data_IF_320723984278
#
_entry.id   IF_320723984278
#
_cell.length_a   1.000
_cell.length_b   1.000
_cell.length_c   1.000
_cell.angle_alpha   90.00
_cell.angle_beta   90.00
_cell.angle_gamma   90.00
#
_symmetry.space_group_name_H-M   'P 1'
#
loop_
_entity.id
_entity.type
_entity.pdbx_description
1 polymer ?
#
# COMPACT_ATOMS: atom_id res chain seq x y z
N UNK A 1 -27.25 -5.02 -19.06
CA UNK A 1 -27.29 -4.36 -18.06
C UNK A 1 -25.79 -4.48 -17.35
N UNK A 2 -25.51 -2.65 -16.86
CA UNK A 2 -24.40 -3.36 -15.99
C UNK A 2 -24.37 -4.31 -14.72
N UNK A 3 -23.80 -4.88 -14.14
CA UNK A 3 -23.86 -5.08 -12.94
C UNK A 3 -23.02 -3.97 -11.57
N UNK A 4 -23.95 -4.48 -10.97
CA UNK A 4 -24.55 -2.83 -9.96
C UNK A 4 -23.99 -3.43 -8.58
N UNK A 5 -22.70 -3.04 -8.00
CA UNK A 5 -21.83 -3.35 -6.93
C UNK A 5 -22.19 -2.58 -5.59
N UNK A 6 -22.15 -3.08 -4.37
CA UNK A 6 -21.90 -2.32 -3.06
C UNK A 6 -20.49 -2.37 -2.72
N UNK A 7 -19.75 -1.25 -1.93
CA UNK A 7 -18.63 -1.28 -2.45
C UNK A 7 -18.29 -1.25 -0.35
N UNK A 8 -17.49 -2.12 0.28
CA UNK A 8 -17.09 -2.03 1.54
C UNK A 8 -15.58 -1.99 1.63
N UNK A 9 -14.81 -1.37 2.64
CA UNK A 9 -13.42 -1.46 2.88
C UNK A 9 -13.20 -2.05 4.48
N UNK A 10 -12.60 -2.58 4.32
CA UNK A 10 -12.22 -3.83 5.66
C UNK A 10 -9.98 -3.77 5.52
N UNK A 11 -9.89 -3.54 7.11
CA UNK A 11 -8.66 -4.11 7.44
C UNK A 11 -8.96 -5.58 7.23
N UNK A 12 -7.67 -6.22 7.06
CA UNK A 12 -7.79 -7.92 7.01
C UNK A 12 -7.30 -8.57 8.70
N UNK A 13 -8.10 -9.22 9.05
CA UNK A 13 -7.60 -9.78 10.52
C UNK A 13 -6.46 -10.77 10.17
N UNK A 14 -5.23 -10.69 10.98
CA UNK A 14 -4.73 -11.74 10.89
C UNK A 14 -4.54 -12.81 12.10
N UNK A 15 -5.91 -13.41 12.39
CA UNK A 15 -6.32 -14.08 13.27
C UNK A 15 -7.39 -14.93 12.77
N UNK A 16 -8.99 -14.15 12.17
CA UNK A 16 -9.68 -14.93 11.48
C UNK A 16 -9.82 -15.43 10.24
N UNK A 17 -10.57 -16.60 9.90
CA UNK A 17 -10.48 -17.12 8.69
C UNK A 17 -8.90 -17.14 7.60
N UNK A 18 -7.75 -17.00 8.28
CA UNK A 18 -6.56 -16.53 7.66
C UNK A 18 -6.25 -17.20 6.69
N UNK A 19 -6.45 -18.76 6.82
CA UNK A 19 -6.43 -19.11 5.10
C UNK A 19 -7.32 -18.58 3.78
N UNK A 20 -8.29 -18.82 4.26
CA UNK A 20 -9.67 -17.94 3.52
C UNK A 20 -9.13 -16.11 2.48
N UNK A 21 -9.04 -15.61 3.66
CA UNK A 21 -8.46 -14.24 3.78
C UNK A 21 -7.01 -14.84 2.60
N UNK A 22 -5.65 -15.65 2.85
CA UNK A 22 -4.64 -15.83 2.30
C UNK A 22 -5.11 -15.79 0.22
N UNK A 23 -6.20 -16.97 0.34
CA UNK A 23 -6.88 -17.40 -0.70
C UNK A 23 -7.45 -16.20 -1.56
N UNK A 24 -7.92 -15.53 -0.95
CA UNK A 24 -8.53 -14.21 -1.81
C UNK A 24 -7.30 -13.28 -2.14
N UNK A 25 -6.56 -12.82 -0.87
CA UNK A 25 -5.36 -12.36 -1.13
C UNK A 25 -4.50 -12.11 -2.17
N UNK A 26 -4.32 -13.90 -2.73
CA UNK A 26 -3.08 -14.30 -3.45
C UNK A 26 -4.16 -14.09 -5.15
N UNK A 27 -5.50 -14.23 -5.01
CA UNK A 27 -6.31 -13.96 -6.25
C UNK A 27 -6.15 -12.68 -6.69
N UNK A 28 -6.26 -11.82 -5.68
CA UNK A 28 -6.45 -10.20 -6.21
C UNK A 28 -4.98 -9.70 -6.55
N UNK A 29 -4.00 -10.67 -5.85
CA UNK A 29 -2.63 -9.86 -6.07
C UNK A 29 -2.13 -11.04 -7.09
N UNK A 30 -2.45 -11.64 -7.94
CA UNK A 30 -2.01 -12.11 -9.04
C UNK A 30 -2.68 -11.30 -10.23
N UNK A 31 -3.14 -11.31 -10.02
CA UNK A 31 -4.68 -10.40 -11.08
C UNK A 31 -3.79 -8.98 -11.13
N UNK A 32 -3.55 -8.31 -10.00
CA UNK A 32 -2.68 -7.07 -10.00
C UNK A 32 -1.38 -6.94 -10.57
N UNK A 33 -0.49 -8.18 -10.61
CA UNK A 33 0.77 -8.54 -11.48
C UNK A 33 0.40 -8.63 -12.83
N UNK A 34 -0.82 -8.82 -12.98
CA UNK A 34 -1.05 -9.63 -14.59
C UNK A 34 -1.17 -7.79 -15.01
N UNK A 35 -2.21 -7.29 -14.38
CA UNK A 35 -2.90 -5.93 -14.75
C UNK A 35 -1.83 -4.62 -15.00
N UNK A 36 -1.18 -4.67 -14.42
CA UNK A 36 -0.02 -3.65 -13.94
C UNK A 36 1.22 -4.01 -13.02
N UNK A 37 2.01 -5.11 -13.97
CA UNK A 37 2.90 -5.32 -13.53
C UNK A 37 3.96 -4.24 -12.89
N UNK A 38 4.41 -3.52 -13.75
CA UNK A 38 5.44 -2.19 -13.48
C UNK A 38 4.62 -1.63 -12.11
N UNK A 39 3.80 -2.16 -11.43
CA UNK A 39 3.44 -1.11 -9.97
C UNK A 39 3.42 -1.70 -8.62
N UNK A 40 4.78 -3.21 -9.30
CA UNK A 40 4.90 -4.34 -8.35
C UNK A 40 6.24 -4.35 -8.54
N UNK A 41 7.27 -4.92 -7.35
CA UNK A 41 8.28 -5.25 -7.28
C UNK A 41 9.03 -6.63 -7.89
N UNK A 42 7.36 -7.42 -8.26
CA UNK A 42 7.86 -8.86 -8.17
C UNK A 42 6.71 -9.16 -9.70
N UNK A 43 6.97 -9.93 -9.89
CA UNK A 43 6.09 -10.78 -11.14
C UNK A 43 5.21 -11.38 -11.08
N UNK A 44 4.14 -12.02 -12.01
CA UNK A 44 3.56 -13.02 -11.69
C UNK A 44 3.94 -14.44 -12.02
N UNK A 45 4.91 -14.49 -13.03
CA UNK A 45 5.84 -15.79 -12.61
C UNK A 45 6.48 -16.13 -11.75
N UNK A 46 6.98 -15.35 -11.48
CA UNK A 46 7.18 -15.70 -9.43
C UNK A 46 6.13 -15.50 -8.55
N UNK A 47 5.32 -15.20 -8.36
CA UNK A 47 3.93 -14.94 -7.35
C UNK A 47 3.19 -16.26 -7.42
N UNK A 48 3.09 -16.47 -8.64
CA UNK A 48 2.31 -18.22 -9.09
C UNK A 48 2.51 -19.24 -8.48
N UNK A 49 4.14 -19.35 -8.25
CA UNK A 49 4.21 -20.61 -7.83
C UNK A 49 4.48 -20.62 -6.33
N UNK A 50 4.09 -19.30 -5.48
CA UNK A 50 3.85 -20.10 -4.30
C UNK A 50 2.86 -20.57 -3.69
N UNK A 51 3.22 -21.41 -2.90
CA UNK A 51 2.06 -22.40 -2.00
C UNK A 51 1.16 -21.91 -1.16
N UNK A 52 -0.04 -22.71 -0.90
CA UNK A 52 -0.46 -21.75 0.16
C UNK A 52 -0.60 -21.10 1.57
N UNK A 53 0.82 -22.36 1.70
CA UNK A 53 1.53 -21.54 3.11
C UNK A 53 2.46 -20.89 3.17
N UNK A 54 3.04 -20.23 1.58
CA UNK A 54 4.21 -19.04 1.49
C UNK A 54 2.21 -17.83 1.02
N UNK A 55 1.34 -17.85 1.02
CA UNK A 55 0.23 -16.96 0.93
C UNK A 55 0.27 -16.31 1.94
N UNK A 56 -0.27 -17.40 3.54
CA UNK A 56 -0.22 -17.67 4.29
C UNK A 56 0.55 -16.72 5.05
N UNK A 57 1.95 -17.14 4.82
CA UNK A 57 2.94 -16.32 5.86
C UNK A 57 3.17 -15.23 4.99
N UNK A 58 2.69 -14.46 3.72
CA UNK A 58 2.76 -13.07 3.46
C UNK A 58 2.03 -12.40 3.81
N UNK A 59 0.61 -12.78 3.90
CA UNK A 59 -0.40 -12.12 5.03
C UNK A 59 -0.35 -11.72 6.23
N UNK A 60 0.36 -12.92 6.92
CA UNK A 60 0.54 -12.47 8.39
C UNK A 60 1.96 -11.98 8.87
N UNK A 61 2.70 -11.47 7.65
CA UNK A 61 4.09 -10.45 7.83
C UNK A 61 3.65 -9.38 9.02
N UNK A 62 4.65 -9.89 10.21
CA UNK A 62 4.19 -8.83 11.19
C UNK A 62 4.72 -7.33 10.82
N UNK A 63 5.03 -7.13 9.86
CA UNK A 63 5.27 -5.44 9.82
C UNK A 63 4.38 -5.03 8.72
N UNK A 64 3.51 -5.70 8.39
CA UNK A 64 2.37 -5.26 7.40
C UNK A 64 1.13 -5.31 7.93
N UNK A 65 0.30 -4.43 7.41
CA UNK A 65 -1.13 -4.44 7.69
C UNK A 65 -1.84 -4.24 6.30
N UNK A 66 -2.78 -4.97 5.98
CA UNK A 66 -3.27 -5.12 4.68
C UNK A 66 -4.60 -4.74 4.61
N UNK A 67 -5.62 -3.52 3.94
CA UNK A 67 -6.65 -3.21 3.82
C UNK A 67 -7.19 -3.65 2.28
N UNK A 68 -8.45 -4.22 2.01
CA UNK A 68 -8.96 -4.95 0.96
C UNK A 68 -10.19 -3.63 0.52
N UNK A 69 -11.02 -3.69 -0.87
CA UNK A 69 -12.30 -3.29 -0.89
C UNK A 69 -12.54 -4.36 -1.40
N UNK A 70 -13.93 -4.63 -1.32
CA UNK A 70 -14.99 -5.55 -1.40
C UNK A 70 -16.08 -4.88 -2.30
N UNK A 71 -16.15 -6.32 -3.16
CA UNK A 71 -17.53 -5.52 -4.02
C UNK A 71 -18.53 -6.53 -3.80
N UNK A 72 -20.22 -6.12 -3.71
CA UNK A 72 -21.12 -7.07 -3.48
C UNK A 72 -21.78 -6.81 -4.15
N UNK A 73 -22.12 -7.91 -4.95
CA UNK A 73 -23.40 -7.95 -6.01
C UNK A 73 -24.86 -7.32 -5.68
N UNK A 74 -25.08 -6.18 -6.07
CA UNK A 74 -26.52 -5.84 -5.30
C UNK A 74 -27.85 -6.77 -5.57
N UNK A 75 -27.90 -7.31 -6.91
CA UNK A 75 -28.82 -7.90 -7.44
C UNK A 75 -28.18 -9.52 -7.52
N UNK A 76 -28.12 -10.54 -6.36
CA UNK A 76 -27.37 -11.80 -6.46
C UNK A 76 -28.67 -12.93 -7.47
N UNK A 77 -28.87 -12.63 -8.82
CA UNK A 77 -29.39 -13.51 -9.66
C UNK A 77 -28.47 -15.01 -9.47
N UNK A 78 -28.64 -15.30 -8.19
CA UNK A 78 -27.88 -16.81 -8.18
C UNK A 78 -26.65 -16.80 -8.35
N UNK A 79 -25.55 -16.96 -7.24
CA UNK A 79 -23.96 -17.32 -7.62
C UNK A 79 -22.86 -16.15 -7.28
N UNK A 80 -23.01 -15.02 -7.40
CA UNK A 80 -22.19 -13.98 -7.04
C UNK A 80 -21.90 -13.62 -6.17
N UNK A 81 -20.94 -14.50 -5.89
CA UNK A 81 -20.34 -13.98 -3.63
C UNK A 81 -19.39 -12.34 -4.11
N UNK A 82 -18.93 -11.80 -2.86
CA UNK A 82 -18.70 -10.78 -2.60
C UNK A 82 -16.78 -10.93 -3.17
N UNK A 83 -16.18 -10.47 -3.75
CA UNK A 83 -15.19 -10.40 -4.15
C UNK A 83 -14.08 -9.27 -3.59
N UNK A 84 -12.49 -9.36 -3.98
CA UNK A 84 -11.88 -8.70 -2.74
C UNK A 84 -11.43 -7.97 -4.60
N UNK A 85 -11.46 -6.91 -4.60
CA UNK A 85 -11.00 -6.04 -6.35
C UNK A 85 -10.10 -5.28 -5.97
N UNK A 86 -9.79 -4.90 -4.05
CA UNK A 86 -8.61 -3.98 -4.86
C UNK A 86 -8.08 -3.76 -2.93
N UNK A 87 -6.76 -3.28 -3.54
CA UNK A 87 -6.39 -3.48 -2.05
C UNK A 87 -5.30 -2.42 -1.83
N UNK A 88 -4.43 -1.70 -0.33
CA UNK A 88 -3.51 -1.39 -0.19
C UNK A 88 -2.72 -2.16 1.09
N UNK A 89 -1.45 -1.96 0.71
CA UNK A 89 -0.55 -2.76 2.43
C UNK A 89 0.44 -1.27 2.99
N UNK A 90 -0.24 -1.32 4.08
CA UNK A 90 1.07 -0.96 4.96
C UNK A 90 1.68 -1.24 5.31
N UNK A 91 3.47 -0.85 5.74
CA UNK A 91 4.60 -1.33 6.14
C UNK A 91 4.52 -0.58 7.79
N UNK A 92 5.01 -1.39 8.90
CA UNK A 92 5.25 -0.48 9.93
C UNK A 92 4.28 -0.94 10.74
N UNK A 93 4.82 -0.17 11.95
CA UNK A 93 5.72 0.97 12.62
C UNK A 93 7.25 0.95 11.95
N UNK A 94 7.66 1.77 11.33
CA UNK A 94 9.42 1.99 11.00
C UNK A 94 9.93 2.58 11.60
N UNK A 95 11.04 1.94 12.07
CA UNK A 95 11.99 2.84 13.30
C UNK A 95 12.35 4.23 12.37
N UNK A 96 12.86 5.57 13.52
CA UNK A 96 13.24 6.42 12.86
C UNK A 96 14.66 6.42 12.14
N UNK A 97 15.45 5.44 11.79
CA UNK A 97 16.51 5.35 11.54
C UNK A 97 16.43 4.64 9.82
N UNK A 98 14.89 3.63 9.78
CA UNK A 98 14.95 3.34 8.56
C UNK A 98 14.34 4.14 7.71
N UNK A 99 13.16 4.70 8.41
CA UNK A 99 12.22 6.06 7.71
C UNK A 99 12.95 7.34 7.32
N UNK A 100 13.71 7.44 8.09
CA UNK A 100 14.62 8.37 7.45
C UNK A 100 15.27 8.51 6.05
N UNK A 101 15.54 9.59 5.22
CA UNK A 101 15.97 9.34 3.68
C UNK A 101 17.27 10.66 4.03
N UNK A 102 18.39 10.57 2.68
CA UNK A 102 19.41 11.16 3.03
C UNK A 102 19.03 12.73 2.64
N UNK A 103 19.51 14.15 3.06
CA UNK A 103 19.11 15.09 3.17
C UNK A 103 18.62 15.77 1.79
N UNK A 104 19.52 15.57 1.19
CA UNK A 104 18.89 15.78 -0.56
C UNK A 104 17.32 15.04 -0.89
N UNK A 105 16.63 14.40 -0.53
CA UNK A 105 15.79 13.69 -0.37
C UNK A 105 14.48 15.16 -0.17
N UNK A 106 15.10 16.07 0.64
CA UNK A 106 14.29 17.19 1.00
C UNK A 106 12.90 16.49 2.23
N UNK A 107 12.90 15.11 2.72
CA UNK A 107 11.95 14.92 3.46
C UNK A 107 12.40 15.32 5.01
N UNK A 108 11.32 15.71 4.79
CA UNK A 108 11.43 16.45 7.02
C UNK A 108 11.80 15.03 7.91
N UNK A 109 12.90 15.60 8.43
CA UNK A 109 13.19 14.68 10.00
C UNK A 109 12.28 14.02 10.42
N UNK A 110 12.03 12.66 10.57
CA UNK A 110 10.90 11.97 11.32
C UNK A 110 11.32 12.18 12.61
N UNK A 111 10.78 12.03 14.04
CA UNK A 111 10.32 12.59 15.16
C UNK A 111 10.88 11.26 15.84
N UNK A 112 10.82 11.55 17.05
CA UNK A 112 11.77 10.54 18.32
C UNK A 112 10.60 8.84 17.46
N UNK A 113 11.67 7.54 18.18
CA UNK A 113 11.03 6.43 17.74
C UNK A 113 10.03 6.00 18.96
N UNK A 114 10.09 7.10 20.54
CA UNK A 114 8.75 7.19 21.16
C UNK A 114 8.00 8.27 21.10
N UNK A 115 7.74 8.65 19.94
CA UNK A 115 6.81 9.81 19.98
C UNK A 115 6.15 9.64 18.69
N UNK A 116 6.70 9.29 17.93
CA UNK A 116 6.12 9.19 15.95
C UNK A 116 6.32 7.24 15.79
N UNK A 117 5.18 6.99 15.43
CA UNK A 117 4.36 5.66 14.48
C UNK A 117 4.89 5.99 13.28
N UNK A 118 5.85 5.53 12.69
CA UNK A 118 5.98 5.59 10.54
C UNK A 118 5.44 4.51 10.15
N UNK A 119 4.60 5.01 8.95
CA UNK A 119 3.87 3.47 7.97
C UNK A 119 4.46 4.33 6.75
N UNK A 120 4.85 2.65 6.12
CA UNK A 120 5.22 3.31 4.45
C UNK A 120 3.86 2.37 3.61
N UNK A 121 2.68 3.01 3.22
CA UNK A 121 2.62 2.79 2.35
C UNK A 121 2.52 2.62 0.91
N UNK A 122 2.25 1.62 0.31
CA UNK A 122 2.86 0.70 -0.84
C UNK A 122 1.48 -0.52 -1.24
N UNK A 123 1.59 -0.79 -2.62
CA UNK A 123 0.85 -1.93 -3.29
C UNK A 123 -0.41 -1.12 -3.27
N UNK A 124 -0.96 -0.11 -3.42
CA UNK A 124 -2.50 0.61 -3.84
C UNK A 124 -2.78 -0.07 -4.86
N UNK A 125 -3.84 -0.49 -5.41
CA UNK A 125 -4.32 -1.39 -6.68
C UNK A 125 -5.63 -1.40 -6.55
N UNK A 126 -6.76 -1.17 -7.87
CA UNK A 126 -7.82 -1.48 -8.16
C UNK A 126 -8.40 -1.94 -8.89
N UNK A 127 -8.83 -3.42 -9.34
CA UNK A 127 -9.07 -3.98 -10.37
C UNK A 127 -10.17 -2.80 -11.27
N UNK A 128 -9.19 -3.14 -13.04
CA UNK A 128 -9.70 -2.17 -13.99
C UNK A 128 -10.80 -1.92 -14.14
N UNK A 129 -11.72 -2.62 -14.21
CA UNK A 129 -13.51 -3.35 -14.23
C UNK A 129 -13.96 -2.24 -13.35
N UNK A 130 -13.04 -1.90 -12.07
CA UNK A 130 -13.87 -1.23 -10.71
C UNK A 130 -13.10 0.28 -10.50
N UNK A 131 -12.08 0.36 -11.26
CA UNK A 131 -11.67 1.76 -11.69
C UNK A 131 -12.25 3.23 -11.67
N UNK A 132 -12.06 3.84 -11.84
CA UNK A 132 -13.03 5.69 -11.81
C UNK A 132 -14.42 5.63 -11.12
N UNK A 133 -14.10 5.11 -9.69
CA UNK A 133 -15.16 5.03 -8.76
C UNK A 133 -15.05 5.46 -7.42
N UNK A 134 -13.82 5.93 -7.47
CA UNK A 134 -12.81 6.56 -5.80
C UNK A 134 -12.78 5.64 -5.30
N UNK A 135 -12.58 4.51 -5.31
CA UNK A 135 -12.12 3.31 -4.54
C UNK A 135 -10.78 3.27 -3.74
N UNK A 136 -10.11 3.29 -4.52
CA UNK A 136 -8.39 4.07 -4.45
C UNK A 136 -8.59 5.16 -2.84
N UNK A 137 -9.52 6.09 -3.03
CA UNK A 137 -9.35 7.01 -2.19
C UNK A 137 -10.34 6.65 -0.56
N UNK A 138 -11.54 5.15 -1.24
CA UNK A 138 -11.91 4.34 0.15
C UNK A 138 -10.89 3.91 0.87
N UNK A 139 -9.82 2.87 -0.36
CA UNK A 139 -8.84 2.01 0.99
C UNK A 139 -7.87 3.16 1.43
N UNK A 140 -7.67 4.23 1.22
CA UNK A 140 -6.62 4.88 1.80
C UNK A 140 -7.70 5.94 3.21
N UNK A 141 -9.13 6.19 3.03
CA UNK A 141 -9.61 6.24 3.89
C UNK A 141 -9.85 5.30 4.94
N UNK A 142 -9.71 4.11 4.62
CA UNK A 142 -10.04 3.02 6.01
C UNK A 142 -8.53 2.99 6.54
N UNK A 143 -7.42 3.09 5.40
CA UNK A 143 -6.34 3.29 6.25
C UNK A 143 -6.06 4.11 7.46
N UNK A 144 -6.55 5.72 6.84
CA UNK A 144 -6.11 6.54 8.03
C UNK A 144 -7.06 6.39 9.08
N UNK A 145 -8.76 5.81 9.12
CA UNK A 145 -9.07 5.44 9.61
C UNK A 145 -8.48 4.45 11.26
N UNK A 146 -8.24 3.37 10.32
CA UNK A 146 -7.89 2.72 11.31
C UNK A 146 -6.62 3.16 12.35
N UNK A 147 -5.84 3.51 11.60
CA UNK A 147 -4.03 3.81 12.08
C UNK A 147 -4.28 5.41 13.37
N UNK A 148 -5.90 6.10 13.33
CA UNK A 148 -6.64 6.52 14.03
C UNK A 148 -6.98 5.96 15.26
N UNK A 149 -7.73 5.03 14.58
CA UNK A 149 -8.37 4.15 16.08
C UNK A 149 -7.17 3.04 16.92
N UNK A 150 -6.24 3.13 16.22
CA UNK A 150 -5.28 2.03 16.85
C UNK A 150 -4.21 3.43 16.66
N UNK A 151 -3.67 4.56 16.79
CA UNK A 151 -3.03 5.39 17.33
C UNK A 151 -2.02 5.13 18.39
N UNK A 152 -1.09 4.97 19.24
CA UNK A 152 -0.58 4.69 20.37
C UNK A 152 0.49 6.08 20.34
N UNK A 153 0.84 6.52 20.04
CA UNK A 153 2.14 7.44 19.83
C UNK A 153 1.26 9.04 19.61
N UNK A 154 1.98 9.80 20.54
CA UNK A 154 1.23 11.18 20.09
C UNK A 154 1.32 11.89 18.70
N UNK A 155 2.00 11.14 17.59
CA UNK A 155 2.05 11.68 16.26
C UNK A 155 2.26 10.01 15.54
N UNK A 156 1.25 9.87 14.53
CA UNK A 156 1.42 9.08 13.73
C UNK A 156 2.04 9.66 11.69
N UNK A 157 2.50 9.12 11.09
CA UNK A 157 2.92 9.36 10.02
C UNK A 157 2.71 8.24 8.88
N UNK A 158 2.43 8.69 8.31
CA UNK A 158 2.15 7.81 6.62
C UNK A 158 2.84 8.38 5.50
N UNK A 159 4.10 7.38 4.91
CA UNK A 159 4.62 8.22 3.65
C UNK A 159 4.68 7.36 2.51
N UNK A 160 4.51 7.49 1.32
CA UNK A 160 4.25 6.89 -0.11
C UNK A 160 5.25 7.62 -0.91
N UNK A 161 5.65 6.54 -1.76
CA UNK A 161 6.67 7.15 -3.11
C UNK A 161 5.91 6.79 -4.24
N UNK A 162 5.77 7.91 -5.09
CA UNK A 162 5.22 7.72 -6.52
C UNK A 162 5.39 8.05 -7.79
N UNK A 163 6.25 7.64 -9.08
CA UNK A 163 6.15 8.42 -9.65
C UNK A 163 5.53 9.46 -10.11
N UNK A 164 5.96 10.74 -10.52
CA UNK A 164 5.07 11.97 -10.61
C UNK A 164 4.59 11.95 -12.27
N UNK A 165 4.89 10.89 -12.95
CA UNK A 165 3.82 10.37 -14.42
C UNK A 165 3.05 10.18 -13.97
N UNK A 166 2.22 9.52 -12.49
CA UNK A 166 1.19 8.96 -12.48
C UNK A 166 0.36 9.65 -11.86
N UNK A 167 0.07 10.70 -12.76
CA UNK A 167 -0.51 12.33 -12.11
C UNK A 167 -1.87 11.75 -11.53
N UNK A 168 -3.09 10.47 -12.05
CA UNK A 168 -3.94 10.17 -11.33
C UNK A 168 -3.77 10.19 -10.14
N UNK A 169 -2.77 9.15 -9.73
CA UNK A 169 -2.27 8.64 -8.11
C UNK A 169 -1.88 9.95 -7.37
N UNK A 170 -1.00 10.91 -7.87
CA UNK A 170 -0.59 11.98 -7.26
C UNK A 170 -2.06 12.76 -6.79
N UNK A 171 -2.86 13.51 -7.63
CA UNK A 171 -4.58 13.83 -7.06
C UNK A 171 -4.57 12.99 -6.37
N UNK A 172 -4.57 11.95 -6.68
CA UNK A 172 -5.33 11.07 -5.54
C UNK A 172 -5.29 11.44 -3.90
N UNK A 173 -3.70 11.24 -3.78
CA UNK A 173 -3.23 12.04 -2.55
C UNK A 173 -3.10 12.99 -2.11
N UNK A 174 -3.02 13.94 -2.79
CA UNK A 174 -3.30 15.62 -2.61
C UNK A 174 -4.37 15.87 -2.17
N UNK A 175 -5.95 15.19 -2.53
CA UNK A 175 -7.18 15.08 -2.42
C UNK A 175 -7.21 14.48 -0.66
N UNK A 176 -6.52 13.55 -0.23
CA UNK A 176 -6.72 13.19 1.04
C UNK A 176 -6.07 14.20 1.98
N UNK A 177 -4.99 14.76 1.94
CA UNK A 177 -4.14 15.99 2.55
C UNK A 177 -2.68 15.68 2.48
N UNK A 178 -2.77 14.18 1.55
CA UNK A 178 -0.80 14.03 1.59
C UNK A 178 0.32 15.14 0.72
N UNK A 179 1.23 15.44 1.33
CA UNK A 179 1.45 16.72 0.89
C UNK A 179 2.95 15.96 0.74
N UNK A 180 3.53 16.53 -0.72
CA UNK A 180 4.52 16.19 -1.45
C UNK A 180 6.23 16.90 -0.86
N UNK A 181 6.81 16.63 0.03
CA UNK A 181 7.41 16.55 0.99
C UNK A 181 8.99 16.20 -0.16
N UNK A 182 9.44 16.28 -0.81
CA UNK A 182 10.88 15.55 -1.52
C UNK A 182 10.57 14.53 -2.79
N UNK A 183 11.57 14.10 -2.72
CA UNK A 183 11.80 13.37 -4.00
C UNK A 183 12.78 12.27 -3.54
N UNK A 184 12.78 10.50 -4.19
CA UNK A 184 13.50 9.91 -3.85
C UNK A 184 14.02 9.32 -5.40
N UNK A 185 15.18 8.21 -4.99
CA UNK A 185 15.25 7.65 -5.89
C UNK A 185 14.88 6.31 -5.57
N UNK A 186 15.10 5.55 -6.82
CA UNK A 186 14.37 4.04 -7.25
C UNK A 186 14.64 2.75 -6.06
N UNK A 187 16.17 3.41 -5.68
CA UNK A 187 16.51 2.42 -4.50
C UNK A 187 16.21 2.67 -2.85
N UNK A 188 15.88 4.35 -2.73
CA UNK A 188 15.22 4.40 -1.65
C UNK A 188 13.74 3.72 -1.27
N UNK A 189 13.27 4.02 -2.73
CA UNK A 189 11.72 3.60 -2.47
C UNK A 189 11.46 1.89 -2.30
N UNK A 190 12.41 1.10 -2.98
CA UNK A 190 12.87 -0.10 -3.18
C UNK A 190 13.03 -0.16 -1.16
N UNK A 191 13.98 0.44 -0.74
CA UNK A 191 14.46 0.04 0.47
C UNK A 191 13.39 0.29 1.51
N UNK A 192 12.58 1.37 1.45
CA UNK A 192 11.56 1.93 2.16
C UNK A 192 10.17 0.75 2.05
N UNK A 193 10.07 0.00 0.68
CA UNK A 193 8.68 -0.66 1.08
C UNK A 193 9.31 -1.96 1.21
N UNK A 194 10.41 -2.58 1.75
CA UNK A 194 10.99 -3.66 2.63
C UNK A 194 11.66 -4.80 1.39
N UNK A 195 11.66 -4.46 -0.19
CA UNK A 195 12.28 -4.75 -1.47
C UNK A 195 13.87 -4.75 -1.62
N UNK A 196 14.60 -3.80 -0.70
CA UNK A 196 15.94 -3.88 -0.74
C UNK A 196 16.74 -4.90 -1.18
N UNK A 197 16.46 -6.18 -0.52
CA UNK A 197 16.86 -7.30 -1.27
C UNK A 197 16.91 -7.21 -3.03
N UNK A 198 16.35 -6.65 -3.36
CA UNK A 198 16.13 -6.74 -5.04
C UNK A 198 17.12 -6.11 -5.67
N UNK A 199 18.31 -4.46 -4.96
CA UNK A 199 18.74 -3.99 -5.20
C UNK A 199 20.08 -5.13 -5.64
N UNK A 200 20.60 -4.38 -7.23
CA UNK A 200 21.54 -4.77 -7.35
C UNK A 200 22.85 -4.29 -6.61
N UNK A 201 24.67 -4.67 -6.03
CA UNK A 201 25.41 -4.69 -5.34
C UNK A 201 25.91 -3.13 -5.87
N UNK A 202 26.16 -2.54 -7.44
CA UNK A 202 26.17 -1.69 -7.49
C UNK A 202 25.12 -0.77 -7.67
N UNK A 203 24.36 0.34 -6.91
CA UNK A 203 22.92 1.13 -7.40
C UNK A 203 23.64 2.41 -8.00
N UNK A 204 24.65 2.98 -8.67
CA UNK A 204 25.24 3.86 -9.00
C UNK A 204 24.45 4.05 -10.28
N UNK A 205 23.96 3.21 -10.99
CA UNK A 205 23.11 3.66 -12.34
C UNK A 205 22.27 4.04 -12.12
N UNK A 206 22.36 5.63 -13.18
CA UNK A 206 20.80 6.41 -13.26
C UNK A 206 19.65 5.83 -13.14
N UNK A 207 18.87 3.92 -13.35
CA UNK A 207 17.88 3.96 -13.05
C UNK A 207 17.49 3.73 -11.21
N UNK A 208 18.77 3.52 -10.95
CA UNK A 208 18.41 3.55 -9.06
C UNK A 208 19.27 4.93 -8.43
N UNK A 209 19.68 5.68 -8.84
CA UNK A 209 20.10 7.00 -8.32
C UNK A 209 19.42 7.98 -8.90
N UNK A 210 18.94 8.19 -9.54
CA UNK A 210 17.99 9.31 -10.27
C UNK A 210 16.84 9.56 -8.96
N UNK A 211 17.06 10.48 -8.70
CA UNK A 211 15.72 11.21 -7.84
C UNK A 211 14.80 11.72 -8.32
N UNK A 212 13.99 10.65 -9.31
CA UNK A 212 12.63 10.77 -10.12
C UNK A 212 11.70 10.55 -9.53
N UNK A 213 11.33 9.78 -8.61
CA UNK A 213 10.17 9.79 -7.15
C UNK A 213 9.83 10.72 -6.77
N UNK A 214 8.30 10.91 -6.31
CA UNK A 214 8.04 11.89 -5.15
C UNK A 214 7.94 10.97 -3.95
N UNK A 215 8.22 12.18 -2.90
CA UNK A 215 8.06 11.12 -1.16
C UNK A 215 6.49 12.60 -0.80
N UNK A 216 5.89 11.59 -0.92
CA UNK A 216 4.21 11.94 -0.29
C UNK A 216 4.22 11.59 1.57
N UNK A 217 3.51 12.54 1.98
CA UNK A 217 3.08 12.24 3.71
C UNK A 217 1.71 12.65 4.22
N UNK A 218 1.50 12.03 4.63
CA UNK A 218 0.35 12.49 5.69
C UNK A 218 0.69 12.46 7.00
N UNK A 219 0.12 13.37 7.72
CA UNK A 219 0.23 12.98 9.52
C UNK A 219 -0.75 13.15 9.72
N UNK A 220 -1.11 12.06 10.51
CA UNK A 220 -2.44 11.60 11.43
C UNK A 220 -2.93 12.58 12.20
N UNK A 221 -3.95 13.59 12.38
CA UNK A 221 -4.09 14.50 13.24
C UNK A 221 -4.10 13.51 14.82
N UNK A 222 -3.84 13.78 15.91
CA UNK A 222 -4.15 13.75 17.00
C UNK A 222 -6.01 13.75 17.40
N UNK A 223 -6.43 12.62 17.66
CA UNK A 223 -7.40 13.21 18.30
C UNK A 223 -7.24 13.75 20.04
N UNK A 224 -7.96 14.68 19.25
CA UNK A 224 -8.21 15.71 21.11
C UNK A 224 -9.25 15.48 21.91
#
# INVERSE_FOLDING_TARGET
MSLQYHYSFSHVSKTDSVHQSAVKYRDLRLKALKASPESFSSTYEIEHRFTDAEWVDRLLQDDRENFVCIATPVNPDTSSAAQWIGQVTLRGPVSRKDFTLPEVSGQPMPGGDDEEDRWQMLSLFILPEHQGRKLGQGLCREVIRHLQETQQKARTVVRLMVKPQNTATVHLYEKLGFEIVGKCTLAEALVANGDGHLLPEDITDARYSTRAGLVMIYTIPTTA
#
